data_IF_792103914368
#
_entry.id   IF_792103914368
#
_cell.length_a   1.000
_cell.length_b   1.000
_cell.length_c   1.000
_cell.angle_alpha   90.00
_cell.angle_beta   90.00
_cell.angle_gamma   90.00
#
_symmetry.space_group_name_H-M   'P 1'
#
loop_
_entity.id
_entity.type
_entity.pdbx_description
1 polymer ?
#
# COMPACT_ATOMS: atom_id res chain seq x y z
N UNK A 1 23.19 1.65 -13.47
CA UNK A 1 23.24 2.09 -11.81
C UNK A 1 21.88 3.00 -11.27
N UNK A 2 21.66 2.27 -10.22
CA UNK A 2 20.69 3.09 -9.63
C UNK A 2 21.23 4.18 -8.40
N UNK A 3 20.66 5.32 -8.96
CA UNK A 3 20.80 7.00 -8.10
C UNK A 3 19.71 6.45 -7.40
N UNK A 4 19.83 6.80 -6.19
CA UNK A 4 19.00 7.00 -4.61
C UNK A 4 19.87 8.03 -4.10
N UNK A 5 18.38 9.07 -3.95
CA UNK A 5 18.59 10.24 -3.18
C UNK A 5 18.36 10.33 -1.92
N UNK A 6 18.43 11.00 -0.69
CA UNK A 6 18.31 10.95 0.92
C UNK A 6 17.68 11.94 0.91
N UNK A 7 15.96 12.02 1.06
CA UNK A 7 15.70 13.08 1.14
C UNK A 7 15.36 13.13 2.76
N UNK A 8 14.89 14.53 3.01
CA UNK A 8 14.38 15.06 4.07
C UNK A 8 13.22 15.43 4.10
N UNK A 9 11.91 14.55 4.82
CA UNK A 9 10.94 14.73 4.41
C UNK A 9 9.75 15.59 5.80
N UNK A 10 8.85 15.65 5.70
CA UNK A 10 7.70 16.24 6.64
C UNK A 10 7.44 14.80 7.71
N UNK A 11 7.66 13.58 7.23
CA UNK A 11 7.53 12.69 7.74
C UNK A 11 8.61 11.72 8.50
N UNK A 12 10.14 11.99 7.93
CA UNK A 12 11.12 11.51 8.40
C UNK A 12 11.78 11.26 6.64
N UNK A 13 12.91 10.60 7.29
CA UNK A 13 13.77 10.73 5.68
C UNK A 13 14.12 9.52 5.46
N UNK A 14 13.62 9.98 3.78
CA UNK A 14 13.51 8.98 2.72
C UNK A 14 14.77 8.82 2.04
N UNK A 15 14.89 7.64 1.30
CA UNK A 15 16.13 6.73 0.47
C UNK A 15 14.94 7.04 -0.72
N UNK A 16 15.10 7.29 -1.72
CA UNK A 16 14.32 7.80 -2.71
C UNK A 16 14.70 7.46 -3.95
N UNK A 17 14.14 6.25 -5.26
CA UNK A 17 15.23 6.66 -6.40
C UNK A 17 14.78 7.92 -7.43
N UNK A 18 16.04 8.38 -8.07
CA UNK A 18 16.12 9.35 -8.62
C UNK A 18 15.32 9.71 -9.80
N UNK A 19 14.96 8.70 -10.00
CA UNK A 19 13.81 8.71 -11.57
C UNK A 19 12.80 8.26 -11.19
N UNK A 20 11.80 8.19 -10.08
CA UNK A 20 10.83 8.40 -9.29
C UNK A 20 9.91 9.67 -9.51
N UNK A 21 9.33 10.43 -10.58
CA UNK A 21 8.75 11.56 -10.67
C UNK A 21 7.04 11.01 -9.98
N UNK A 22 6.61 10.45 -9.27
CA UNK A 22 5.37 10.91 -8.47
C UNK A 22 5.71 10.65 -7.00
N UNK A 23 5.75 9.87 -6.35
CA UNK A 23 6.30 9.81 -4.77
C UNK A 23 7.32 10.24 -4.40
N UNK A 24 8.73 10.13 -4.97
CA UNK A 24 9.80 10.62 -4.56
C UNK A 24 10.28 12.37 -5.11
N UNK A 25 9.34 12.77 -6.26
CA UNK A 25 9.34 14.14 -6.96
C UNK A 25 8.66 14.67 -5.77
N UNK A 26 6.98 14.08 -5.16
CA UNK A 26 6.77 14.71 -3.98
C UNK A 26 7.02 15.00 -2.64
N UNK A 27 7.99 13.70 -2.35
CA UNK A 27 9.06 13.78 -1.15
C UNK A 27 9.87 15.11 -1.67
N UNK A 28 10.66 14.86 -2.69
CA UNK A 28 11.61 15.81 -2.70
C UNK A 28 11.18 17.36 -2.75
N UNK A 29 10.31 17.76 -3.49
CA UNK A 29 9.65 19.05 -3.75
C UNK A 29 8.65 19.71 -2.76
N UNK A 30 7.30 18.90 -2.43
CA UNK A 30 6.49 19.25 -1.59
C UNK A 30 6.55 18.85 0.01
N UNK A 31 7.85 17.68 0.34
CA UNK A 31 7.82 17.91 1.56
C UNK A 31 7.12 16.09 2.00
N UNK A 32 6.27 15.85 1.29
CA UNK A 32 5.20 15.26 1.85
C UNK A 32 4.65 14.11 0.48
N UNK A 33 3.56 13.70 1.02
CA UNK A 33 2.96 12.76 0.15
C UNK A 33 2.03 12.60 1.02
N UNK A 34 0.22 12.34 0.00
CA UNK A 34 -1.09 12.10 0.40
C UNK A 34 -1.26 12.56 1.74
N UNK A 35 -0.82 14.00 1.96
CA UNK A 35 -1.15 14.39 3.72
C UNK A 35 -2.97 14.00 3.91
N UNK A 36 -3.86 14.32 3.32
CA UNK A 36 -5.41 13.53 3.18
C UNK A 36 -5.12 12.27 3.92
N UNK A 37 -4.87 11.66 3.30
CA UNK A 37 -4.70 10.25 3.59
C UNK A 37 -4.36 9.58 5.06
N UNK A 38 -3.18 10.51 5.26
CA UNK A 38 -2.67 10.32 6.73
C UNK A 38 -3.23 10.64 8.02
N UNK A 39 -4.14 12.23 7.01
CA UNK A 39 -4.88 12.69 8.23
C UNK A 39 -6.29 11.52 8.86
N UNK A 40 -6.60 11.26 7.70
CA UNK A 40 -7.37 10.18 8.21
C UNK A 40 -7.35 9.18 8.86
N UNK A 41 -6.01 8.97 8.38
CA UNK A 41 -5.54 7.07 9.31
C UNK A 41 -5.18 8.01 10.46
N UNK A 42 -4.70 9.15 11.13
CA UNK A 42 -4.43 9.88 12.99
C UNK A 42 -5.75 9.79 12.87
N UNK A 43 -7.37 10.00 12.57
CA UNK A 43 -8.54 9.75 13.53
C UNK A 43 -9.26 8.75 13.42
N UNK A 44 -8.57 7.68 12.24
CA UNK A 44 -8.61 6.01 12.63
C UNK A 44 -8.18 5.14 13.53
N UNK A 45 -6.99 5.79 13.86
CA UNK A 45 -6.27 4.89 14.23
C UNK A 45 -5.99 5.53 15.66
N UNK A 46 -5.53 4.48 17.00
CA UNK A 46 -5.13 4.58 18.08
C UNK A 46 -3.40 3.95 18.14
N UNK A 47 -3.27 4.44 19.44
CA UNK A 47 -1.50 4.03 20.40
C UNK A 47 -1.75 2.33 20.41
N UNK A 48 -2.42 1.49 20.40
CA UNK A 48 -2.95 -0.42 20.15
C UNK A 48 -3.64 -0.88 18.99
N UNK A 49 -3.55 0.30 17.89
CA UNK A 49 -3.88 -0.54 16.29
C UNK A 49 -3.25 -1.30 15.72
N UNK A 50 -3.72 -2.01 15.12
CA UNK A 50 -3.31 -2.87 14.31
C UNK A 50 -3.43 -2.72 12.89
N UNK A 51 -2.37 -2.12 12.01
CA UNK A 51 -2.62 -1.89 10.66
C UNK A 51 -2.51 -3.19 9.86
N UNK A 52 -2.61 -3.41 8.62
CA UNK A 52 -2.39 -4.11 7.24
C UNK A 52 -2.42 -3.35 6.34
N UNK A 53 -1.06 -3.16 5.92
CA UNK A 53 -1.13 -2.40 4.25
C UNK A 53 -0.28 -3.20 3.34
N UNK A 54 -1.20 -2.91 2.09
CA UNK A 54 -1.05 -3.53 0.90
C UNK A 54 -0.56 -2.97 -0.19
N UNK A 55 0.67 -3.11 -0.66
CA UNK A 55 1.28 -1.71 -1.86
C UNK A 55 1.97 -0.78 -0.87
N UNK A 56 3.03 -1.04 0.58
CA UNK A 56 3.51 -0.21 0.74
C UNK A 56 4.83 0.72 0.55
N UNK A 57 5.08 -0.01 -0.67
CA UNK A 57 6.22 0.95 -2.03
C UNK A 57 7.16 1.15 -1.20
N UNK A 58 7.75 2.44 -1.50
CA UNK A 58 8.85 2.77 -0.36
C UNK A 58 8.87 3.23 1.23
N UNK A 59 7.78 2.91 1.65
CA UNK A 59 7.27 3.50 2.64
C UNK A 59 6.91 4.81 3.24
N UNK A 60 6.13 5.35 2.32
CA UNK A 60 6.01 6.96 2.20
C UNK A 60 4.72 7.20 3.02
N UNK A 61 4.06 6.00 3.39
CA UNK A 61 3.00 6.25 3.84
C UNK A 61 2.81 5.47 5.42
N UNK A 62 3.78 4.11 5.30
CA UNK A 62 4.02 3.21 6.58
C UNK A 62 4.67 3.72 7.58
N UNK A 63 5.85 4.74 7.13
CA UNK A 63 6.71 5.24 7.76
C UNK A 63 5.81 6.08 9.03
N UNK A 64 5.37 7.09 8.40
CA UNK A 64 4.15 7.72 9.33
C UNK A 64 3.11 6.90 9.91
N UNK A 65 2.30 6.20 9.88
CA UNK A 65 1.49 5.39 9.97
C UNK A 65 1.74 4.36 11.02
N UNK A 66 3.31 4.19 11.29
CA UNK A 66 3.51 3.38 12.27
C UNK A 66 3.47 3.92 13.64
N UNK A 67 3.66 5.54 13.82
CA UNK A 67 4.05 5.98 14.79
C UNK A 67 2.55 6.36 15.53
N UNK A 68 1.63 6.25 14.58
CA UNK A 68 0.10 6.47 15.07
C UNK A 68 -0.86 5.28 15.64
N UNK A 69 0.27 3.99 15.62
CA UNK A 69 -0.07 2.75 15.79
C UNK A 69 0.59 1.70 16.92
N UNK A 70 0.28 0.51 17.45
CA UNK A 70 0.87 -0.85 17.86
C UNK A 70 1.90 -1.62 16.85
N UNK A 71 1.26 -1.64 15.58
CA UNK A 71 1.94 -2.56 15.02
C UNK A 71 1.36 -2.26 13.18
N UNK A 72 2.48 -2.34 12.17
CA UNK A 72 1.59 -2.35 11.01
C UNK A 72 2.58 -3.75 10.54
N UNK A 73 1.66 -4.48 9.67
CA UNK A 73 1.65 -5.76 9.05
C UNK A 73 1.65 -5.10 7.37
N UNK A 74 2.99 -4.90 6.75
CA UNK A 74 3.28 -4.30 5.31
C UNK A 74 3.78 -4.93 4.76
N UNK A 75 3.09 -5.09 3.16
CA UNK A 75 3.03 -6.36 1.67
C UNK A 75 3.68 -5.23 0.43
N UNK A 76 4.76 -5.89 -0.19
CA UNK A 76 5.04 -5.29 -1.15
C UNK A 76 6.54 -6.47 -2.15
N UNK A 77 5.55 -6.29 -2.91
CA UNK A 77 5.98 -7.50 -3.94
C UNK A 77 7.02 -7.20 -4.82
N UNK A 78 7.36 -5.90 -5.36
CA UNK A 78 8.45 -5.81 -5.90
C UNK A 78 9.63 -5.46 -5.16
N UNK A 79 10.65 -6.11 -5.56
CA UNK A 79 12.04 -6.81 -4.55
C UNK A 79 12.73 -5.81 -4.51
N UNK A 80 13.22 -4.70 -5.68
CA UNK A 80 14.11 -3.63 -4.95
C UNK A 80 13.09 -2.44 -4.05
N UNK A 81 11.80 -2.51 -4.47
CA UNK A 81 11.24 -1.51 -3.29
C UNK A 81 10.93 -1.78 -2.40
N UNK A 82 10.59 -3.63 -2.05
CA UNK A 82 10.78 -3.76 -0.88
C UNK A 82 12.38 -3.38 0.11
N UNK A 83 13.25 -3.42 -1.26
CA UNK A 83 14.62 -3.05 0.06
C UNK A 83 14.56 -1.79 0.13
N UNK A 84 14.20 -1.00 -0.23
CA UNK A 84 13.96 0.24 -0.08
C UNK A 84 13.08 0.59 0.85
N UNK A 85 11.75 0.12 1.05
CA UNK A 85 10.74 -0.02 2.26
C UNK A 85 11.57 -0.19 3.99
N UNK A 86 12.44 -1.46 3.73
CA UNK A 86 13.09 -1.62 4.69
C UNK A 86 14.06 -0.89 5.24
N UNK A 87 14.99 0.05 4.36
CA UNK A 87 15.97 0.78 4.31
C UNK A 87 15.38 1.86 5.01
N UNK A 88 14.08 2.60 4.49
CA UNK A 88 13.42 3.66 4.85
C UNK A 88 13.25 3.49 6.70
N UNK A 89 12.42 2.30 7.04
CA UNK A 89 11.59 1.96 8.19
C UNK A 89 12.81 1.91 9.09
N UNK A 90 14.27 1.17 8.93
CA UNK A 90 15.32 1.23 9.42
C UNK A 90 15.77 2.65 9.87
N UNK A 91 16.00 3.44 8.87
CA UNK A 91 16.33 4.65 8.70
C UNK A 91 16.20 6.34 9.76
N UNK A 92 14.32 5.44 9.66
CA UNK A 92 13.60 6.04 10.58
C UNK A 92 12.87 5.51 12.30
N UNK A 93 14.06 4.14 12.85
CA UNK A 93 14.01 3.63 13.30
C UNK A 93 12.57 3.25 13.99
N UNK A 94 11.58 2.56 12.65
CA UNK A 94 10.19 1.77 12.65
C UNK A 94 10.24 0.55 13.10
N UNK A 95 10.64 -0.10 14.42
CA UNK A 95 11.15 -1.40 14.62
C UNK A 95 9.26 -2.43 14.86
N UNK A 96 8.50 -1.44 14.48
CA UNK A 96 6.97 -2.00 14.54
C UNK A 96 6.43 -2.25 13.62
N UNK A 97 7.09 -2.45 12.41
CA UNK A 97 6.71 -2.93 11.10
C UNK A 97 7.31 -4.39 10.61
N UNK A 98 5.98 -5.39 10.68
CA UNK A 98 6.31 -6.45 9.82
C UNK A 98 6.28 -6.43 8.33
N UNK A 99 7.45 -6.39 7.45
CA UNK A 99 7.54 -6.43 6.54
C UNK A 99 7.47 -7.61 5.30
N UNK A 100 6.43 -7.93 4.86
CA UNK A 100 6.32 -9.13 3.89
C UNK A 100 6.97 -9.00 2.43
N UNK A 101 7.47 -9.98 1.77
CA UNK A 101 7.94 -10.01 0.42
C UNK A 101 7.22 -10.44 -0.28
N UNK A 102 5.89 -10.24 -0.57
CA UNK A 102 4.49 -10.65 -0.97
C UNK A 102 3.79 -9.70 -2.33
N UNK A 103 3.19 -10.61 -2.94
CA UNK A 103 2.13 -10.41 -3.41
C UNK A 103 1.11 -10.77 -2.50
N UNK A 104 -0.36 -9.80 -2.87
CA UNK A 104 -1.93 -10.31 -2.03
C UNK A 104 -2.42 -10.40 -3.50
N UNK A 105 -3.23 -11.47 -3.18
CA UNK A 105 -4.58 -11.39 -3.92
C UNK A 105 -5.37 -12.21 -3.35
N UNK A 106 -6.45 -13.49 -4.21
CA UNK A 106 -7.88 -13.77 -3.82
C UNK A 106 -6.82 -15.32 -3.41
N UNK A 107 -6.10 -15.68 -4.40
CA UNK A 107 -5.28 -17.27 -3.88
C UNK A 107 -4.12 -17.18 -4.07
N UNK A 108 -3.63 -18.19 -3.01
CA UNK A 108 -2.12 -18.08 -2.35
C UNK A 108 -1.62 -19.24 -4.07
N UNK A 109 -0.39 -18.79 -4.40
CA UNK A 109 0.50 -19.46 -5.30
C UNK A 109 1.72 -18.61 -5.56
N UNK A 110 2.55 -18.87 -6.78
CA UNK A 110 3.99 -18.57 -7.27
C UNK A 110 4.11 -17.89 -8.41
N UNK A 111 4.48 -17.12 -8.66
CA UNK A 111 4.72 -16.33 -10.10
C UNK A 111 6.28 -15.87 -9.98
N UNK A 112 6.43 -15.52 -11.72
CA UNK A 112 7.59 -15.20 -11.45
C UNK A 112 7.17 -13.25 -11.77
N UNK A 113 7.60 -12.72 -11.02
CA UNK A 113 8.10 -11.59 -11.24
C UNK A 113 9.34 -10.32 -12.35
N UNK A 114 9.21 -10.10 -13.16
CA UNK A 114 10.28 -9.21 -14.04
C UNK A 114 10.67 -8.21 -12.56
N UNK A 115 12.25 -7.84 -13.05
CA UNK A 115 12.45 -5.91 -12.01
C UNK A 115 11.25 -5.13 -12.50
N UNK A 116 11.17 -3.94 -12.39
CA UNK A 116 10.59 -3.15 -13.28
C UNK A 116 12.01 -2.21 -14.04
N UNK A 117 11.80 -1.97 -15.47
CA UNK A 117 12.96 -1.66 -16.02
C UNK A 117 12.92 -0.10 -15.75
N UNK A 118 13.92 0.24 -14.51
CA UNK A 118 13.90 1.69 -14.08
C UNK A 118 15.40 1.91 -15.33
N UNK A 119 15.75 1.65 -16.25
CA UNK A 119 16.74 1.78 -16.83
C UNK A 119 15.93 2.35 -18.39
N UNK A 120 15.11 1.98 -19.32
CA UNK A 120 14.35 1.87 -20.21
C UNK A 120 12.90 2.45 -20.21
N UNK A 121 13.09 3.54 -19.52
CA UNK A 121 11.39 3.48 -19.27
C UNK A 121 11.46 4.87 -20.83
N UNK A 122 10.65 4.75 -21.47
CA UNK A 122 10.54 6.65 -22.22
C UNK A 122 11.13 7.75 -21.68
N UNK A 123 12.10 8.19 -21.95
CA UNK A 123 13.20 9.45 -21.78
C UNK A 123 12.50 10.44 -20.96
N UNK A 124 10.91 10.12 -20.06
CA UNK A 124 10.76 11.25 -19.32
C UNK A 124 9.54 10.72 -18.42
N UNK A 125 9.46 9.70 -17.83
CA UNK A 125 8.41 9.17 -16.48
C UNK A 125 8.42 7.99 -15.84
N UNK A 126 9.21 7.73 -14.95
CA UNK A 126 8.42 6.53 -14.24
C UNK A 126 7.86 6.40 -12.98
N UNK A 127 6.91 6.47 -12.88
CA UNK A 127 6.36 6.06 -11.38
C UNK A 127 6.60 4.36 -11.47
N UNK A 128 7.30 4.75 -9.97
CA UNK A 128 7.56 3.04 -9.03
C UNK A 128 6.42 2.87 -8.56
N UNK A 129 5.73 3.55 -7.97
CA UNK A 129 4.07 2.84 -7.56
C UNK A 129 3.27 2.62 -9.11
N UNK A 130 3.38 2.55 -10.10
CA UNK A 130 2.10 1.72 -10.88
C UNK A 130 3.03 0.97 -11.45
N UNK A 131 2.93 -0.25 -10.56
CA UNK A 131 3.28 -1.62 -11.00
C UNK A 131 2.31 -2.63 -10.69
N UNK A 132 1.41 -2.40 -11.68
CA UNK A 132 0.67 -3.63 -12.01
C UNK A 132 1.04 -4.89 -12.10
N UNK A 133 0.40 -5.87 -11.47
CA UNK A 133 0.78 -7.01 -10.90
C UNK A 133 0.56 -7.61 -12.74
N UNK A 134 -0.32 -7.48 -13.64
CA UNK A 134 -0.28 -8.22 -14.54
C UNK A 134 0.88 -7.68 -15.66
N UNK A 135 1.34 -6.36 -15.11
CA UNK A 135 2.28 -6.69 -16.25
C UNK A 135 4.06 -6.68 -15.71
N UNK A 136 4.09 -6.80 -14.45
CA UNK A 136 5.18 -7.18 -14.26
C UNK A 136 5.75 -9.07 -14.25
N UNK A 137 4.59 -9.95 -14.74
CA UNK A 137 4.96 -11.17 -14.66
C UNK A 137 6.14 -11.22 -15.99
N UNK A 138 6.88 -11.90 -16.01
CA UNK A 138 7.90 -12.40 -16.84
C UNK A 138 8.69 -13.55 -16.86
N UNK A 139 8.73 -14.59 -17.40
CA UNK A 139 9.70 -15.60 -17.63
C UNK A 139 11.03 -16.29 -16.86
N UNK A 140 11.76 -15.17 -17.23
CA UNK A 140 13.04 -14.60 -16.41
C UNK A 140 13.00 -13.91 -15.03
N UNK A 141 11.77 -13.53 -14.91
CA UNK A 141 11.79 -12.81 -13.43
C UNK A 141 11.90 -13.85 -12.16
N UNK A 142 12.41 -12.84 -10.75
CA UNK A 142 12.35 -13.68 -9.81
C UNK A 142 11.10 -14.00 -9.17
N UNK A 143 11.14 -15.34 -8.57
CA UNK A 143 10.00 -15.75 -7.64
C UNK A 143 9.56 -15.13 -6.72
N UNK A 144 8.08 -14.85 -6.84
CA UNK A 144 7.71 -14.14 -6.04
C UNK A 144 6.22 -14.90 -5.58
N UNK A 145 6.51 -15.09 -4.21
CA UNK A 145 4.60 -15.69 -3.61
C UNK A 145 3.81 -14.61 -3.51
N UNK A 146 2.71 -15.30 -3.82
CA UNK A 146 1.27 -14.90 -4.02
C UNK A 146 1.10 -15.23 -2.68
N UNK A 147 0.00 -14.74 -1.57
CA UNK A 147 -0.63 -14.96 -0.65
C UNK A 147 -2.41 -14.72 -0.53
N UNK A 148 -2.94 -15.14 0.04
CA UNK A 148 -4.27 -13.98 0.75
C UNK A 148 -4.17 -13.91 2.63
N UNK A 149 -4.53 -12.71 2.64
CA UNK A 149 -4.43 -12.28 4.22
C UNK A 149 -4.92 -13.05 5.36
N UNK A 150 -5.99 -13.75 4.16
CA UNK A 150 -6.55 -14.60 5.62
C UNK A 150 -6.10 -15.39 6.05
N UNK A 151 -5.06 -15.85 5.12
CA UNK A 151 -3.57 -17.28 5.33
C UNK A 151 -2.66 -16.59 5.93
N UNK A 152 -2.35 -15.64 5.76
CA UNK A 152 -1.17 -15.40 6.13
C UNK A 152 -1.19 -14.48 7.31
N UNK A 153 -2.09 -13.83 7.62
CA UNK A 153 -2.54 -13.19 9.02
C UNK A 153 -3.81 -13.94 10.06
N UNK A 154 -4.20 -15.43 9.70
CA UNK A 154 -5.14 -16.10 10.29
C UNK A 154 -4.83 -15.59 12.24
N UNK A 155 -3.18 -16.17 12.37
CA UNK A 155 -2.75 -15.61 13.41
C UNK A 155 -3.39 -14.41 14.66
N UNK A 156 -3.45 -13.64 14.03
CA UNK A 156 -3.64 -12.16 14.49
C UNK A 156 -5.45 -12.17 15.18
N UNK A 157 -5.37 -11.28 16.23
CA UNK A 157 -6.42 -11.41 17.37
C UNK A 157 -7.00 -9.74 17.11
N UNK A 158 -6.93 -9.06 16.15
CA UNK A 158 -7.01 -7.42 15.94
C UNK A 158 -6.42 -7.28 14.63
N UNK A 159 -7.39 -6.13 14.04
CA UNK A 159 -7.18 -5.33 12.76
C UNK A 159 -7.80 -4.59 12.95
N UNK A 160 -7.36 -3.57 12.58
CA UNK A 160 -7.89 -1.67 12.78
C UNK A 160 -8.13 -1.49 11.76
N UNK A 161 -7.51 -0.92 10.82
CA UNK A 161 -7.33 -0.71 9.44
C UNK A 161 -6.55 -1.56 8.66
N UNK A 162 -7.61 -1.93 7.13
CA UNK A 162 -6.64 -2.28 6.07
C UNK A 162 -6.52 -0.92 5.12
N UNK A 163 -5.40 -0.99 4.39
CA UNK A 163 -5.01 -0.50 3.27
C UNK A 163 -4.80 -0.85 2.21
N UNK A 164 -4.81 -0.47 1.29
CA UNK A 164 -5.38 -1.24 -0.18
C UNK A 164 -5.09 0.19 -0.87
N UNK A 165 -3.73 -0.17 -1.60
CA UNK A 165 -2.76 0.57 -2.48
C UNK A 165 -2.00 -0.62 -3.53
N UNK A 166 -2.62 -1.51 -4.52
CA UNK A 166 -2.36 -2.24 -5.19
C UNK A 166 -2.41 -2.47 -6.81
N UNK A 167 -2.76 -1.17 -7.06
CA UNK A 167 -2.49 -0.81 -8.54
C UNK A 167 -3.77 -1.41 -9.50
N UNK A 168 -5.05 -1.63 -9.04
CA UNK A 168 -5.76 -3.05 -9.75
C UNK A 168 -5.96 -3.90 -9.13
N UNK A 169 -5.44 -4.46 -7.81
CA UNK A 169 -5.73 -6.08 -7.63
C UNK A 169 -6.52 -5.97 -6.42
N UNK A 170 -7.26 -4.62 -5.56
CA UNK A 170 -7.82 -4.53 -4.37
C UNK A 170 -8.88 -5.85 -4.39
N UNK A 171 -10.03 -5.40 -5.52
CA UNK A 171 -11.04 -6.28 -5.50
C UNK A 171 -10.38 -7.42 -4.83
N UNK A 172 -9.25 -8.04 -5.88
CA UNK A 172 -9.26 -9.70 -5.67
C UNK A 172 -8.46 -9.95 -3.84
N UNK A 173 -7.58 -9.11 -3.54
CA UNK A 173 -7.01 -8.56 -2.13
C UNK A 173 -8.56 -9.15 -1.50
N UNK A 174 -9.41 -7.86 -1.14
CA UNK A 174 -10.61 -7.89 -0.23
C UNK A 174 -11.63 -9.48 -0.65
N UNK A 175 -11.24 -10.26 -1.95
CA UNK A 175 -11.83 -11.57 -1.82
C UNK A 175 -11.05 -12.08 -1.27
N UNK A 176 -9.80 -12.54 -1.01
CA UNK A 176 -8.23 -13.14 -0.33
C UNK A 176 -8.34 -12.77 1.29
N UNK A 177 -9.52 -12.15 1.57
CA UNK A 177 -9.09 -11.25 3.17
C UNK A 177 -10.70 -11.16 3.85
N UNK A 178 -11.63 -12.22 3.21
CA UNK A 178 -12.87 -12.16 3.94
C UNK A 178 -13.50 -12.87 4.99
N UNK A 179 -12.83 -13.73 5.60
CA UNK A 179 -12.29 -14.19 7.00
C UNK A 179 -12.32 -13.24 7.97
N UNK A 180 -11.06 -12.30 8.05
CA UNK A 180 -10.25 -11.35 8.38
C UNK A 180 -11.00 -9.85 8.39
N UNK A 181 -11.91 -9.65 7.45
CA UNK A 181 -12.66 -8.50 7.40
C UNK A 181 -14.18 -9.11 8.21
N UNK A 182 -14.52 -10.04 7.73
CA UNK A 182 -15.83 -10.61 8.61
C UNK A 182 -15.55 -11.02 10.20
N UNK A 183 -14.51 -11.28 10.38
CA UNK A 183 -13.83 -11.63 11.78
C UNK A 183 -13.41 -10.00 13.04
N UNK A 184 -13.26 -8.81 12.13
CA UNK A 184 -12.44 -7.99 12.65
C UNK A 184 -12.81 -6.77 12.57
N UNK A 185 -13.77 -6.38 11.04
CA UNK A 185 -14.25 -5.23 10.58
C UNK A 185 -13.34 -4.25 10.60
N UNK A 186 -12.07 -4.31 9.99
CA UNK A 186 -11.41 -3.21 10.31
C UNK A 186 -12.25 -1.81 9.18
N UNK A 187 -11.39 -0.69 9.98
CA UNK A 187 -11.60 0.06 9.12
C UNK A 187 -10.92 -0.20 7.13
N UNK A 188 -11.44 0.30 6.04
CA UNK A 188 -10.63 0.02 4.68
C UNK A 188 -10.79 1.24 4.40
N UNK A 189 -9.39 1.29 3.91
CA UNK A 189 -8.93 1.96 3.01
C UNK A 189 -8.50 1.90 1.65
N UNK A 190 -9.05 1.90 0.75
CA UNK A 190 -8.63 1.29 -0.86
C UNK A 190 -8.83 2.11 -2.01
N UNK A 191 -7.37 2.25 -2.79
CA UNK A 191 -7.45 2.73 -4.11
C UNK A 191 -9.20 1.68 -4.91
N UNK A 192 -9.31 2.86 -5.81
CA UNK A 192 -10.27 2.84 -6.65
C UNK A 192 -10.46 3.73 -7.94
N UNK A 193 -11.14 2.56 -9.07
CA UNK A 193 -11.06 3.37 -10.59
C UNK A 193 -12.20 3.00 -11.34
N UNK A 194 -12.17 3.37 -12.19
CA UNK A 194 -13.59 3.16 -13.08
C UNK A 194 -13.75 1.28 -13.47
N UNK A 195 -12.55 1.34 -13.27
CA UNK A 195 -12.66 -0.63 -13.48
C UNK A 195 -13.41 -1.58 -12.14
N UNK A 196 -12.65 -1.03 -11.27
CA UNK A 196 -12.96 -2.11 -10.15
C UNK A 196 -14.11 -1.24 -8.77
N UNK A 197 -14.52 -0.02 -8.84
CA UNK A 197 -15.35 0.50 -8.37
C UNK A 197 -16.78 0.04 -7.72
N UNK A 198 -17.38 -0.52 -9.10
CA UNK A 198 -18.74 -1.33 -8.93
C UNK A 198 -18.69 -3.16 -8.32
N UNK A 199 -17.56 -3.27 -8.85
CA UNK A 199 -16.89 -4.70 -7.76
C UNK A 199 -16.78 -4.12 -6.21
N UNK A 200 -16.08 -3.46 -5.96
CA UNK A 200 -15.91 -2.83 -4.23
C UNK A 200 -16.62 -2.49 -3.97
N UNK A 201 -17.85 -1.79 -4.23
CA UNK A 201 -19.25 -1.56 -3.74
C UNK A 201 -19.88 -2.70 -3.67
N UNK A 202 -20.14 -3.99 -4.48
CA UNK A 202 -21.06 -4.82 -4.12
C UNK A 202 -20.38 -5.80 -3.50
N UNK A 203 -19.19 -6.01 -2.73
CA UNK A 203 -18.58 -6.40 -2.38
C UNK A 203 -18.62 -6.09 -0.51
N UNK A 204 -18.56 -4.44 -0.22
CA UNK A 204 -18.49 -4.20 0.72
C UNK A 204 -19.91 -3.29 1.06
N UNK A 205 -20.87 -2.86 0.44
CA UNK A 205 -22.19 -2.21 0.68
C UNK A 205 -23.15 -3.03 1.74
N UNK A 206 -23.08 -4.47 2.15
CA UNK A 206 -23.64 -4.74 3.27
C UNK A 206 -22.96 -4.32 4.63
N UNK A 207 -21.82 -4.58 4.56
CA UNK A 207 -21.02 -4.47 5.71
C UNK A 207 -20.38 -3.13 6.15
N UNK A 208 -20.24 -1.97 4.88
CA UNK A 208 -19.46 -1.11 5.09
C UNK A 208 -20.50 -0.02 4.75
N UNK A 209 -19.98 1.44 4.93
CA UNK A 209 -20.53 2.69 4.42
C UNK A 209 -19.32 2.86 3.85
N UNK A 210 -19.31 3.23 2.55
CA UNK A 210 -18.47 3.94 1.28
C UNK A 210 -18.72 5.06 1.04
N UNK A 211 -17.41 5.90 1.59
CA UNK A 211 -17.14 7.62 1.75
C UNK A 211 -16.17 7.50 0.57
N UNK A 212 -16.55 8.18 -0.36
CA UNK A 212 -15.33 8.70 -1.13
C UNK A 212 -14.75 9.71 -0.85
N UNK A 213 -13.13 9.59 -0.81
CA UNK A 213 -11.98 10.94 0.02
C UNK A 213 -11.04 10.73 -0.97
N UNK A 214 -11.55 11.24 -2.32
CA UNK A 214 -10.45 11.15 -3.08
C UNK A 214 -9.78 12.18 -2.80
N UNK A 215 -8.79 12.99 -3.00
CA UNK A 215 -7.67 14.26 -3.16
C UNK A 215 -7.05 14.07 -4.30
N UNK A 216 -6.30 14.87 -4.41
CA UNK A 216 -5.22 15.50 -5.75
C UNK A 216 -4.12 15.98 -5.16
N UNK A 217 -3.20 14.97 -5.90
CA UNK A 217 -1.66 14.90 -6.03
C UNK A 217 -1.20 15.71 -6.79
N UNK A 218 0.01 15.99 -6.83
CA UNK A 218 1.41 16.30 -7.66
C UNK A 218 0.70 16.56 -8.89
N UNK A 219 0.50 17.45 -9.70
CA UNK A 219 0.04 17.92 -10.99
C UNK A 219 -0.97 17.41 -11.22
N UNK A 220 -2.06 18.13 -10.30
CA UNK A 220 -3.35 17.84 -10.29
C UNK A 220 -4.08 16.35 -10.79
N UNK A 221 -3.29 15.14 -10.59
CA UNK A 221 -3.44 14.18 -10.66
C UNK A 221 -3.82 13.75 -9.80
N UNK A 222 -5.91 12.78 -9.66
CA UNK A 222 -6.65 12.45 -8.68
C UNK A 222 -5.96 11.61 -8.13
N UNK A 223 -5.96 11.35 -6.72
CA UNK A 223 -5.74 9.96 -5.79
C UNK A 223 -7.28 9.80 -5.40
N UNK A 224 -7.67 8.66 -5.74
CA UNK A 224 -9.01 7.99 -5.92
C UNK A 224 -8.50 6.64 -4.84
N UNK A 225 -9.20 7.35 -3.55
CA UNK A 225 -9.11 6.89 -2.38
C UNK A 225 -10.76 6.59 -2.03
N UNK A 226 -11.18 5.75 -1.54
CA UNK A 226 -12.22 5.18 -1.11
C UNK A 226 -12.41 4.97 0.63
N UNK A 227 -12.83 5.12 1.38
CA UNK A 227 -13.25 4.82 2.99
C UNK A 227 -14.40 4.41 3.42
N UNK A 228 -13.90 2.91 3.53
CA UNK A 228 -15.04 2.19 3.50
C UNK A 228 -15.17 2.29 5.53
N UNK A 229 -16.31 2.54 6.23
CA UNK A 229 -16.67 2.73 7.53
C UNK A 229 -17.16 1.22 7.81
N UNK A 230 -16.94 0.40 8.90
CA UNK A 230 -17.58 -0.78 9.46
C UNK A 230 -19.28 -0.01 9.79
N UNK A 231 -19.95 -0.47 9.50
CA UNK A 231 -21.85 -0.72 9.76
C UNK A 231 -21.51 -1.10 11.44
N UNK A 232 -22.10 -0.49 12.12
CA UNK A 232 -22.44 -0.97 13.60
C UNK A 232 -23.89 -1.45 13.76
N UNK A 233 -23.75 -2.85 13.44
CA UNK A 233 -24.79 -3.21 13.77
C UNK A 233 -25.41 -3.03 15.04
N UNK A 234 -26.39 -2.34 16.21
CA UNK A 234 -26.71 -2.64 17.44
C UNK A 234 -27.59 -3.92 17.46
#
# INVERSE_FOLDING_TARGET
MWDIDLVEAKHGSFLVPKVDEFIGQSLKLNKQWEEETLDLCKELLKSDSIVVEVGSHIGSHTVPISRMCKKVFAFEMQRLIFQLLNANLMLNGRLNVHTFFNAVSNESNTIKLGEMNWGVADENKLNTGNGKFANLKHEQGYPTKIVTLDEELEHLKQIDLLKLDAEGEEVNILKGSKEIINKFKPHILTEFGERNINDLRELLKDDYELIDVSSKILFDVPNLMMYCKPKIWI
#
